data_IF_165796848842
#
_entry.id   IF_165796848842
#
_cell.length_a   1.000
_cell.length_b   1.000
_cell.length_c   1.000
_cell.angle_alpha   90.00
_cell.angle_beta   90.00
_cell.angle_gamma   90.00
#
_symmetry.space_group_name_H-M   'P 1'
#
loop_
_entity.id
_entity.type
_entity.pdbx_description
1 polymer ?
#
# COMPACT_ATOMS: atom_id res chain seq x y z
N UNK A 1 18.54 -3.20 -4.50
CA UNK A 1 17.23 -2.53 -5.30
C UNK A 1 16.17 -3.58 -5.00
N UNK A 2 15.02 -2.21 -3.66
CA UNK A 2 13.90 -2.52 -3.53
C UNK A 2 12.71 -2.50 -4.53
N UNK A 3 12.06 -3.91 -4.26
CA UNK A 3 11.36 -4.10 -5.41
C UNK A 3 9.82 -4.07 -4.80
N UNK A 4 8.68 -2.83 -5.44
CA UNK A 4 7.32 -2.81 -5.46
C UNK A 4 6.36 -3.47 -5.67
N UNK A 5 5.54 -3.94 -5.02
CA UNK A 5 4.31 -4.27 -6.05
C UNK A 5 3.15 -2.58 -5.69
N UNK A 6 3.05 -2.36 -7.13
CA UNK A 6 1.94 -1.69 -6.90
C UNK A 6 0.21 -2.18 -7.90
N UNK A 7 -0.51 -2.49 -7.03
CA UNK A 7 -1.89 -2.17 -7.47
C UNK A 7 -2.17 -1.20 -8.55
N UNK A 8 -2.31 -1.60 -9.71
CA UNK A 8 -2.08 -0.53 -10.52
C UNK A 8 -3.84 -0.45 -11.07
N UNK A 9 -5.28 -0.80 -10.86
CA UNK A 9 -5.83 -0.97 -11.11
C UNK A 9 -7.13 -0.14 -9.87
N UNK A 10 -6.84 0.64 -8.68
CA UNK A 10 -7.91 0.48 -7.45
C UNK A 10 -7.74 2.20 -7.56
N UNK A 11 -7.45 3.05 -8.23
CA UNK A 11 -7.78 4.48 -7.96
C UNK A 11 -8.80 4.71 -8.87
N UNK A 12 -9.42 5.93 -8.64
CA UNK A 12 -10.21 6.74 -9.47
C UNK A 12 -9.93 6.84 -11.22
N UNK A 13 -8.34 6.58 -10.91
CA UNK A 13 -7.80 7.60 -12.67
C UNK A 13 -7.12 6.57 -13.15
N UNK A 14 -7.50 5.46 -12.55
CA UNK A 14 -6.25 3.64 -12.86
C UNK A 14 -6.70 3.50 -14.37
N UNK A 15 -5.44 2.75 -14.92
CA UNK A 15 -3.98 2.89 -14.44
C UNK A 15 -2.68 4.11 -14.48
N UNK A 16 -3.52 5.16 -14.76
CA UNK A 16 -2.41 6.26 -15.34
C UNK A 16 -1.42 6.45 -14.83
N UNK A 17 -2.21 7.20 -13.31
CA UNK A 17 -1.46 7.72 -12.14
C UNK A 17 -0.69 6.85 -11.68
N UNK A 18 -1.13 5.38 -11.94
CA UNK A 18 -0.03 4.31 -11.03
C UNK A 18 1.51 4.04 -12.25
N UNK A 19 1.16 4.09 -13.49
CA UNK A 19 1.74 3.89 -14.95
C UNK A 19 3.18 4.72 -14.67
N UNK A 20 2.64 6.02 -14.80
CA UNK A 20 3.57 7.49 -14.15
C UNK A 20 4.16 7.82 -12.79
N UNK A 21 3.44 7.20 -12.10
CA UNK A 21 4.06 7.00 -10.98
C UNK A 21 5.24 6.03 -10.72
N UNK A 22 5.26 5.06 -10.90
CA UNK A 22 5.95 4.14 -11.26
C UNK A 22 7.31 4.35 -12.51
N UNK A 23 6.96 4.78 -14.05
CA UNK A 23 7.91 4.97 -14.85
C UNK A 23 8.94 6.57 -13.63
N UNK A 24 8.15 7.16 -12.86
CA UNK A 24 8.95 8.58 -12.11
C UNK A 24 9.89 7.57 -11.16
N UNK A 25 9.14 6.92 -10.55
CA UNK A 25 10.03 6.29 -9.34
C UNK A 25 11.03 5.77 -9.92
N UNK A 26 11.10 4.84 -11.05
CA UNK A 26 12.09 3.54 -11.37
C UNK A 26 13.42 4.51 -11.81
N UNK A 27 12.86 6.01 -12.51
CA UNK A 27 13.78 6.89 -12.87
C UNK A 27 15.02 7.42 -11.96
N UNK A 28 14.01 8.10 -10.88
CA UNK A 28 14.43 8.81 -9.93
C UNK A 28 15.08 8.00 -8.35
N UNK A 29 14.77 6.67 -8.44
CA UNK A 29 15.42 6.15 -6.91
C UNK A 29 15.90 4.44 -7.78
N UNK A 30 16.45 4.12 -6.93
CA UNK A 30 16.85 2.78 -7.00
C UNK A 30 15.95 1.38 -6.48
N UNK A 31 14.81 1.51 -7.53
CA UNK A 31 13.88 0.43 -6.83
C UNK A 31 13.21 -0.01 -8.32
N UNK A 32 12.90 -1.19 -8.23
CA UNK A 32 12.00 -1.94 -8.89
C UNK A 32 10.45 -1.85 -8.54
N UNK A 33 9.62 -2.11 -10.04
CA UNK A 33 8.52 -1.69 -9.92
C UNK A 33 7.40 -3.08 -10.37
N UNK A 34 6.72 -3.85 -9.77
CA UNK A 34 5.66 -4.34 -10.64
C UNK A 34 4.53 -3.98 -10.25
N UNK A 35 3.73 -3.99 -11.91
CA UNK A 35 3.03 -3.29 -11.84
C UNK A 35 2.04 -4.44 -12.15
N UNK A 36 1.05 -4.17 -11.22
CA UNK A 36 -0.43 -5.31 -10.90
C UNK A 36 -1.23 -4.71 -11.60
N UNK A 37 -2.50 -5.66 -12.89
CA UNK A 37 -3.04 -5.47 -13.17
C UNK A 37 -3.65 -5.94 -14.36
N UNK A 38 -4.43 -5.68 -15.30
CA UNK A 38 -4.98 -6.43 -16.57
C UNK A 38 -3.73 -5.45 -17.46
N UNK A 39 -2.88 -6.74 -17.89
CA UNK A 39 -1.91 -6.74 -18.43
C UNK A 39 -2.34 -6.02 -20.10
N UNK A 40 -3.19 -6.20 -20.69
CA UNK A 40 -4.01 -6.06 -22.25
C UNK A 40 -3.90 -3.92 -21.78
N UNK A 41 -4.13 -3.78 -20.74
CA UNK A 41 -3.97 -2.16 -20.64
C UNK A 41 -3.21 -1.63 -20.49
N UNK A 42 -2.84 -1.92 -19.33
CA UNK A 42 -0.66 -1.87 -18.80
C UNK A 42 0.12 -1.44 -19.46
N UNK A 43 0.36 -2.65 -20.43
CA UNK A 43 1.51 -3.10 -21.06
C UNK A 43 1.25 -1.77 -22.34
N UNK A 44 0.38 -1.24 -23.17
CA UNK A 44 0.80 -0.25 -23.76
C UNK A 44 0.73 1.54 -22.85
N UNK A 45 0.38 1.15 -21.95
CA UNK A 45 0.23 3.05 -21.15
C UNK A 45 1.79 2.66 -20.77
N UNK A 46 2.45 1.66 -20.57
CA UNK A 46 3.65 1.99 -19.82
C UNK A 46 4.73 2.31 -20.81
N UNK A 47 4.30 1.47 -22.37
CA UNK A 47 5.57 2.17 -23.46
C UNK A 47 5.25 3.50 -23.84
N UNK A 48 4.04 3.97 -23.63
CA UNK A 48 3.75 5.51 -24.39
C UNK A 48 4.43 6.25 -23.13
N UNK A 49 4.18 5.96 -21.47
CA UNK A 49 4.77 6.42 -21.00
C UNK A 49 6.53 6.56 -20.83
N UNK A 50 7.39 6.05 -21.63
CA UNK A 50 8.37 5.95 -21.80
C UNK A 50 8.99 4.70 -20.55
N UNK A 51 8.20 3.67 -20.06
CA UNK A 51 8.97 3.25 -19.40
C UNK A 51 9.39 1.64 -19.88
N UNK A 52 9.44 1.64 -20.84
CA UNK A 52 10.44 0.89 -21.51
C UNK A 52 12.22 0.69 -21.35
N UNK A 53 12.74 -0.09 -21.26
CA UNK A 53 13.86 -0.11 -20.46
C UNK A 53 14.61 -0.08 -18.92
N UNK A 54 12.97 0.49 -18.42
CA UNK A 54 13.46 0.75 -16.49
C UNK A 54 12.87 -0.55 -16.11
N UNK A 55 13.61 -0.56 -14.98
CA UNK A 55 13.24 -2.21 -13.70
C UNK A 55 11.60 -2.17 -13.55
N UNK A 56 10.61 -2.29 -14.53
CA UNK A 56 9.72 -2.27 -14.29
C UNK A 56 8.81 -3.53 -14.87
N UNK A 57 8.03 -4.54 -13.84
CA UNK A 57 7.46 -5.77 -14.85
C UNK A 57 5.90 -5.53 -14.67
N UNK A 58 5.17 -6.40 -15.41
CA UNK A 58 4.01 -6.40 -15.34
C UNK A 58 3.54 -7.86 -15.02
N UNK A 59 2.46 -7.84 -14.02
CA UNK A 59 1.89 -8.56 -13.12
C UNK A 59 0.65 -9.09 -13.94
N UNK A 60 -0.06 -9.77 -14.33
CA UNK A 60 -1.47 -10.04 -14.69
C UNK A 60 -2.39 -9.89 -13.72
N UNK A 61 -3.65 -9.45 -13.53
CA UNK A 61 -4.52 -9.85 -12.97
C UNK A 61 -5.72 -9.95 -13.50
N UNK A 62 -6.92 -10.48 -13.05
CA UNK A 62 -7.81 -10.41 -14.26
C UNK A 62 -9.02 -9.45 -13.76
N UNK A 63 -9.02 -9.41 -12.32
CA UNK A 63 -10.48 -8.79 -11.51
C UNK A 63 -9.77 -7.63 -10.76
N UNK A 64 -10.54 -6.56 -10.51
CA UNK A 64 -10.34 -5.63 -9.95
C UNK A 64 -11.46 -4.82 -8.95
N UNK A 65 -10.91 -4.82 -7.59
CA UNK A 65 -11.92 -4.33 -6.26
C UNK A 65 -12.18 -2.38 -6.88
N UNK A 66 -13.74 -2.40 -7.10
CA UNK A 66 -14.44 -1.22 -7.44
C UNK A 66 -14.31 -0.59 -6.38
N UNK A 67 -14.41 0.99 -6.39
CA UNK A 67 -14.36 1.64 -5.46
C UNK A 67 -15.41 1.80 -4.20
N UNK A 68 -16.42 1.25 -5.55
CA UNK A 68 -17.41 1.44 -4.17
C UNK A 68 -18.43 0.19 -4.10
N UNK A 69 -17.01 -1.35 -4.09
CA UNK A 69 -17.87 -2.46 -3.43
C UNK A 69 -17.51 -2.58 -1.99
N UNK A 70 -18.31 -3.61 -1.13
CA UNK A 70 -18.42 -3.70 -0.26
C UNK A 70 -17.07 -4.46 0.02
N UNK A 71 -15.86 -4.28 1.26
CA UNK A 71 -14.64 -4.84 0.80
C UNK A 71 -15.03 -6.63 0.90
N UNK A 72 -15.49 -6.35 2.42
CA UNK A 72 -15.76 -7.82 2.84
C UNK A 72 -16.52 -8.92 1.26
N UNK A 73 -17.61 -8.45 0.91
CA UNK A 73 -18.07 -9.83 -0.36
C UNK A 73 -16.98 -9.55 -1.48
N UNK A 74 -16.20 -8.30 -1.94
CA UNK A 74 -15.14 -8.59 -2.78
C UNK A 74 -13.93 -9.51 -2.69
N UNK A 75 -13.15 -9.20 -1.11
CA UNK A 75 -12.29 -9.76 -1.28
C UNK A 75 -12.81 -11.68 -1.76
N UNK A 76 -13.92 -12.11 -0.83
CA UNK A 76 -13.90 -13.42 -1.31
C UNK A 76 -14.41 -14.35 -2.30
N UNK A 77 -14.72 -12.94 -3.34
CA UNK A 77 -15.49 -13.19 -4.40
C UNK A 77 -14.20 -12.66 -5.26
N UNK A 78 -13.38 -12.12 -5.31
CA UNK A 78 -12.13 -11.73 -6.31
C UNK A 78 -11.20 -12.04 -6.01
N UNK A 79 -10.76 -13.19 -5.99
CA UNK A 79 -9.55 -13.84 -5.58
C UNK A 79 -8.04 -13.49 -6.42
N UNK A 80 -8.76 -13.27 -7.83
CA UNK A 80 -7.38 -12.64 -8.43
C UNK A 80 -7.44 -11.52 -9.09
N UNK A 81 -8.08 -10.78 -7.94
CA UNK A 81 -8.21 -9.12 -7.68
C UNK A 81 -6.64 -8.57 -7.88
N UNK A 82 -6.11 -7.61 -8.24
CA UNK A 82 -4.93 -6.40 -8.70
C UNK A 82 -4.40 -6.32 -7.50
N UNK A 83 -5.31 -5.96 -6.02
CA UNK A 83 -4.54 -5.92 -5.09
C UNK A 83 -4.46 -6.68 -3.77
N UNK A 84 -5.35 -8.18 -4.64
CA UNK A 84 -4.93 -9.24 -3.68
C UNK A 84 -3.91 -10.11 -4.30
N UNK A 85 -3.72 -10.27 -6.04
CA UNK A 85 -2.21 -10.83 -6.58
C UNK A 85 -0.80 -9.64 -5.94
N UNK A 86 -1.11 -8.49 -5.76
CA UNK A 86 0.14 -7.85 -5.24
C UNK A 86 0.32 -7.62 -4.13
N UNK A 87 -0.95 -8.24 -3.17
CA UNK A 87 -0.41 -8.43 -1.68
C UNK A 87 0.57 -9.76 -1.60
N UNK A 88 -0.05 -10.80 -2.74
CA UNK A 88 0.44 -12.21 -2.54
C UNK A 88 2.36 -12.37 -3.11
N UNK A 89 2.05 -11.61 -3.70
CA UNK A 89 3.91 -10.67 -4.01
C UNK A 89 4.50 -10.63 -2.97
N UNK A 90 4.15 -9.88 -2.25
CA UNK A 90 4.95 -9.63 -0.89
C UNK A 90 4.75 -10.49 -0.10
N UNK A 91 3.47 -11.53 0.00
CA UNK A 91 3.73 -13.05 0.96
C UNK A 91 5.03 -13.88 0.58
N UNK A 92 5.24 -14.08 -0.15
CA UNK A 92 6.00 -14.98 -1.17
C UNK A 92 7.44 -14.20 -1.76
N UNK A 93 7.67 -12.74 -1.12
CA UNK A 93 8.94 -12.53 -0.84
C UNK A 93 8.98 -12.04 -2.34
N UNK A 94 8.14 -11.97 -3.20
CA UNK A 94 8.86 -11.26 -4.60
C UNK A 94 8.65 -9.89 -4.38
N UNK A 95 8.04 -9.61 -3.71
CA UNK A 95 8.08 -7.82 -3.73
C UNK A 95 8.36 -8.05 -1.79
N UNK A 96 8.90 -6.15 -1.49
CA UNK A 96 9.26 -6.05 -0.35
C UNK A 96 7.94 -5.23 0.02
N UNK A 97 7.34 -4.56 -0.80
CA UNK A 97 6.16 -4.14 -0.27
C UNK A 97 5.12 -3.67 -1.45
N UNK A 98 3.89 -3.49 -0.52
CA UNK A 98 2.68 -3.07 -1.99
C UNK A 98 2.41 -1.19 -1.29
N UNK A 99 2.03 -1.11 -2.54
CA UNK A 99 1.75 0.49 -2.77
C UNK A 99 -0.23 0.00 -3.57
N UNK A 100 -0.99 0.74 -2.80
CA UNK A 100 -2.48 0.63 -3.89
C UNK A 100 -3.58 2.14 -3.00
N UNK A 101 -4.03 2.90 -4.10
CA UNK A 101 -4.64 3.95 -3.82
C UNK A 101 -5.74 3.38 -4.21
N UNK A 102 -6.39 1.92 -4.56
CA UNK A 102 -7.51 1.88 -4.18
C UNK A 102 -8.71 1.79 -2.56
N UNK A 103 -9.80 1.08 -2.76
CA UNK A 103 -10.72 1.09 -1.72
C UNK A 103 -9.97 0.56 -0.31
N UNK A 104 -9.81 1.35 0.28
CA UNK A 104 -8.96 1.46 1.76
C UNK A 104 -9.07 0.20 2.85
N UNK A 105 -10.76 0.58 2.61
CA UNK A 105 -10.74 -1.17 3.41
C UNK A 105 -10.72 -2.39 2.61
N UNK A 106 -11.05 -2.63 1.23
CA UNK A 106 -10.29 -3.49 0.33
C UNK A 106 -8.41 -3.96 0.91
N UNK A 107 -7.99 -2.50 0.55
CA UNK A 107 -6.79 -2.83 0.82
C UNK A 107 -6.29 -3.45 2.16
N UNK A 108 -6.80 -2.83 3.31
CA UNK A 108 -6.68 -3.39 4.74
C UNK A 108 -7.13 -4.38 4.99
N UNK A 109 -8.29 -4.72 4.75
CA UNK A 109 -8.76 -5.93 4.99
C UNK A 109 -7.88 -7.21 3.95
N UNK A 110 -7.11 -7.09 2.68
CA UNK A 110 -6.44 -7.96 2.03
C UNK A 110 -4.96 -7.84 3.03
N UNK A 111 -4.58 -6.80 2.93
CA UNK A 111 -3.11 -7.04 3.78
C UNK A 111 -3.53 -7.68 4.87
N UNK A 112 -4.28 -7.94 5.93
CA UNK A 112 -4.74 -8.41 6.98
C UNK A 112 -4.45 -9.87 6.35
N UNK A 113 -5.85 -9.97 6.02
CA UNK A 113 -5.79 -11.48 4.96
C UNK A 113 -4.97 -12.13 4.77
N UNK A 114 -3.89 -11.25 3.86
CA UNK A 114 -2.63 -12.37 3.31
C UNK A 114 -1.50 -12.64 3.97
N UNK A 115 -0.90 -11.37 4.91
CA UNK A 115 0.28 -11.19 5.59
C UNK A 115 0.06 -11.32 6.76
N UNK A 116 -1.12 -11.20 7.59
CA UNK A 116 -1.01 -11.40 9.14
C UNK A 116 -1.11 -10.17 9.82
N UNK A 117 -0.71 -10.09 10.88
CA UNK A 117 -0.12 -9.19 11.69
C UNK A 117 0.83 -9.54 12.21
N UNK A 118 1.58 -8.69 12.41
CA UNK A 118 2.92 -8.96 13.44
C UNK A 118 3.01 -9.27 14.44
N UNK A 119 3.62 -10.64 15.24
CA UNK A 119 3.34 -10.69 16.56
C UNK A 119 3.19 -9.89 17.62
N UNK A 120 2.25 -10.05 18.52
CA UNK A 120 2.26 -9.32 19.60
C UNK A 120 1.53 -7.73 19.53
N UNK A 121 0.70 -7.60 17.86
CA UNK A 121 -0.05 -7.13 17.51
C UNK A 121 -1.55 -7.42 17.30
N UNK A 122 -2.28 -6.78 17.83
CA UNK A 122 -3.51 -7.66 18.07
C UNK A 122 -4.47 -6.65 16.68
N UNK A 123 -3.77 -5.34 16.15
CA UNK A 123 -5.57 -4.93 15.35
C UNK A 123 -3.99 -4.39 14.38
N UNK A 124 -4.02 -3.85 12.98
CA UNK A 124 -3.40 -2.96 12.32
C UNK A 124 -3.59 -1.83 12.67
N UNK A 125 -3.10 -0.51 12.45
CA UNK A 125 -3.74 0.69 12.11
C UNK A 125 -2.95 1.63 11.00
N UNK A 126 -4.17 2.46 10.48
CA UNK A 126 -3.38 3.58 9.24
C UNK A 126 -3.16 4.62 10.02
N UNK A 127 -1.67 4.92 9.77
CA UNK A 127 -0.90 6.56 10.07
C UNK A 127 -0.76 6.87 8.71
N UNK A 128 -1.56 8.09 9.21
CA UNK A 128 -0.92 9.34 8.33
C UNK A 128 0.02 9.98 8.56
N UNK A 129 0.68 10.96 7.87
CA UNK A 129 1.71 12.24 8.12
C UNK A 129 0.87 13.36 8.11
N UNK A 130 0.68 13.98 8.80
CA UNK A 130 0.09 15.50 8.93
C UNK A 130 0.99 16.67 9.14
N UNK A 131 1.02 17.17 8.23
CA UNK A 131 1.61 19.00 8.50
C UNK A 131 1.33 19.45 9.52
N UNK A 132 2.45 20.17 10.60
CA UNK A 132 2.58 21.51 11.58
C UNK A 132 3.24 22.40 11.19
N UNK A 133 2.92 23.26 12.10
CA UNK A 133 3.41 24.61 12.40
C UNK A 133 5.03 24.61 12.08
N UNK A 134 5.77 23.29 12.63
CA UNK A 134 7.12 23.73 12.66
C UNK A 134 7.81 21.59 12.05
N UNK A 135 6.70 21.14 11.15
CA UNK A 135 7.30 20.05 10.56
C UNK A 135 6.55 18.69 10.47
N UNK A 136 6.24 17.43 10.64
CA UNK A 136 5.62 16.94 10.67
C UNK A 136 4.66 15.77 11.74
N UNK A 137 3.77 15.71 11.95
CA UNK A 137 3.27 14.53 12.93
C UNK A 137 3.04 13.54 12.30
N UNK A 138 3.02 12.23 12.99
CA UNK A 138 2.64 11.20 12.45
C UNK A 138 1.34 10.82 13.34
N UNK A 139 0.00 10.68 12.33
CA UNK A 139 -1.46 10.45 13.71
C UNK A 139 -1.48 9.09 13.15
N UNK A 140 -1.99 7.53 14.25
CA UNK A 140 -2.51 6.83 14.39
C UNK A 140 -3.70 6.83 15.01
N UNK A 141 -4.76 5.82 14.94
CA UNK A 141 -4.98 5.54 14.00
C UNK A 141 -6.30 6.00 13.17
N UNK A 142 -5.98 6.50 12.31
CA UNK A 142 -7.22 7.77 11.12
C UNK A 142 -8.32 6.50 11.22
N UNK A 143 -7.95 5.43 11.14
CA UNK A 143 -9.82 4.90 10.62
C UNK A 143 -9.75 3.39 10.41
N UNK A 144 -8.70 2.34 10.75
CA UNK A 144 -8.62 1.03 10.62
C UNK A 144 -9.39 0.39 11.17
N UNK A 145 -9.43 1.20 13.02
CA UNK A 145 -10.10 1.06 13.91
C UNK A 145 -11.54 1.64 14.49
N UNK A 146 -12.45 0.89 14.37
CA UNK A 146 -13.49 2.16 15.18
C UNK A 146 -13.76 2.13 16.38
N UNK A 147 -13.18 0.62 16.81
CA UNK A 147 -12.86 0.84 18.52
C UNK A 147 -11.68 0.26 19.08
N UNK A 148 -11.10 0.95 20.08
CA UNK A 148 -9.86 0.70 20.50
C UNK A 148 -9.63 0.38 22.38
N UNK A 149 -9.68 -1.00 22.15
CA UNK A 149 -8.94 -1.14 24.12
C UNK A 149 -8.27 -0.76 24.58
N UNK A 150 -7.64 -0.08 25.87
CA UNK A 150 -6.74 0.77 25.77
C UNK A 150 -5.17 0.16 25.57
N UNK A 151 -5.10 -1.21 25.58
CA UNK A 151 -3.93 -2.11 25.28
C UNK A 151 -3.56 -2.04 23.95
N UNK A 152 -4.55 -1.94 23.27
CA UNK A 152 -4.45 -1.63 21.40
C UNK A 152 -3.99 -0.32 21.44
N UNK A 153 -4.20 1.01 22.16
CA UNK A 153 -3.23 1.89 21.77
C UNK A 153 -1.73 2.12 22.58
N UNK A 154 -1.57 1.60 23.58
CA UNK A 154 -0.48 0.99 23.88
C UNK A 154 0.73 0.34 22.80
N UNK A 155 -0.36 -0.31 22.18
CA UNK A 155 0.80 -1.16 20.99
C UNK A 155 0.73 -0.14 19.55
N UNK A 156 -0.35 0.62 19.23
CA UNK A 156 -0.13 1.73 18.29
C UNK A 156 1.08 3.08 18.39
N UNK A 157 1.16 3.16 19.83
CA UNK A 157 2.51 4.42 20.13
C UNK A 157 3.53 2.89 20.32
N UNK A 158 4.09 2.33 20.71
CA UNK A 158 5.04 1.24 20.01
C UNK A 158 5.55 1.05 18.18
N UNK A 159 4.46 1.16 17.66
CA UNK A 159 4.55 1.77 16.61
C UNK A 159 4.95 2.39 15.51
N UNK A 160 4.42 3.71 16.45
CA UNK A 160 4.55 4.99 16.35
C UNK A 160 6.33 5.45 16.30
N UNK A 161 6.82 4.77 17.71
CA UNK A 161 7.98 5.41 18.15
C UNK A 161 8.95 4.45 16.59
N UNK A 162 8.76 3.28 16.73
CA UNK A 162 9.59 3.08 15.33
C UNK A 162 9.47 2.94 14.54
N UNK A 163 8.48 3.56 13.77
CA UNK A 163 7.94 4.30 12.24
C UNK A 163 8.55 5.72 12.02
N UNK A 164 8.72 6.35 13.69
CA UNK A 164 9.20 7.71 13.66
C UNK A 164 10.84 7.33 13.95
N UNK A 165 11.22 6.34 14.58
CA UNK A 165 13.03 6.23 14.67
C UNK A 165 13.37 6.21 13.38
N UNK A 166 12.84 5.20 12.04
CA UNK A 166 13.49 5.21 10.97
C UNK A 166 13.08 6.39 10.03
N UNK A 167 12.57 7.23 9.92
CA UNK A 167 12.11 8.56 9.27
C UNK A 167 12.59 9.65 9.39
N UNK A 168 12.78 9.73 10.71
CA UNK A 168 13.83 11.21 11.33
C UNK A 168 13.63 11.15 12.53
N UNK A 169 15.01 11.96 12.94
CA UNK A 169 14.93 12.04 14.64
C UNK A 169 13.71 12.92 15.72
N UNK A 170 13.29 14.07 14.77
CA UNK A 170 12.49 14.72 15.41
C UNK A 170 11.11 14.77 15.68
N UNK A 171 10.81 13.65 15.13
CA UNK A 171 9.30 13.15 15.86
C UNK A 171 8.49 13.09 16.98
N UNK A 172 9.74 13.31 18.40
CA UNK A 172 9.72 13.08 19.35
C UNK A 172 8.73 13.88 20.35
N UNK A 173 7.12 13.72 20.13
CA UNK A 173 6.44 14.03 21.41
C UNK A 173 4.99 13.96 21.14
N UNK A 174 4.59 13.11 22.13
CA UNK A 174 3.13 12.49 21.87
C UNK A 174 2.74 12.61 23.39
N UNK A 175 2.13 14.21 23.68
CA UNK A 175 1.48 14.49 24.90
C UNK A 175 2.30 14.76 25.72
N UNK A 176 2.23 16.51 26.18
CA UNK A 176 2.78 17.14 27.28
C UNK A 176 1.88 17.65 28.06
#
# INVERSE_FOLDING_TARGET
MIKIAVDSMGSDNSPFSEVEGAVLAAKAYDVSVILVGKENILAPLLREAGGEGLPIEIRNATQVIAMDEIPTIALRKKKDSSIRVAAELVRDKVASGLVSAGNTGAVMATAKMVFGAVPGVDRPALAAILPTLTGHAVLLDVGANVTCKPRHLVQLRLWDIFSARKSSESLRRVWG
#
